data_IF_818366553590
#
_entry.id   IF_818366553590
#
_cell.length_a   1.000
_cell.length_b   1.000
_cell.length_c   1.000
_cell.angle_alpha   90.00
_cell.angle_beta   90.00
_cell.angle_gamma   90.00
#
_symmetry.space_group_name_H-M   'P 1'
#
loop_
_entity.id
_entity.type
_entity.pdbx_description
1 polymer ?
#
# COMPACT_ATOMS: atom_id res chain seq x y z
N UNK A 1 -12.60 12.83 -2.14
CA UNK A 1 -11.99 11.33 -2.13
C UNK A 1 -10.74 11.52 -0.79
N UNK A 2 -10.49 10.48 -0.41
CA UNK A 2 -9.68 10.26 0.46
C UNK A 2 -8.64 9.34 0.76
N UNK A 3 -7.50 9.01 0.67
CA UNK A 3 -6.23 7.94 0.20
C UNK A 3 -5.31 8.53 1.03
N UNK A 4 -5.39 8.00 2.32
CA UNK A 4 -4.10 8.28 3.48
C UNK A 4 -3.17 7.18 4.09
N UNK A 5 -1.77 7.50 4.22
CA UNK A 5 -1.06 6.16 4.66
C UNK A 5 0.47 6.65 4.82
N UNK A 6 1.00 5.84 5.49
CA UNK A 6 2.24 6.25 5.41
C UNK A 6 2.92 5.66 4.16
N UNK A 7 3.55 6.79 2.85
CA UNK A 7 4.17 6.95 1.96
C UNK A 7 5.24 6.46 1.99
N UNK A 8 5.20 5.65 0.96
CA UNK A 8 6.78 4.94 0.57
C UNK A 8 6.77 5.46 -1.18
N UNK A 9 8.74 5.52 -1.61
CA UNK A 9 8.84 5.77 -2.74
C UNK A 9 9.96 5.05 -2.89
N UNK A 10 10.08 4.65 -4.17
CA UNK A 10 11.43 4.53 -5.11
C UNK A 10 12.03 5.20 -5.16
N UNK A 11 13.45 5.34 -4.57
CA UNK A 11 15.08 6.40 -4.53
C UNK A 11 15.29 6.39 -5.81
N UNK A 12 15.33 5.71 -6.68
CA UNK A 12 15.52 5.01 -8.35
C UNK A 12 14.79 4.18 -8.92
N UNK A 13 14.97 4.20 -10.31
CA UNK A 13 14.19 3.12 -10.83
C UNK A 13 15.11 1.72 -10.48
N UNK A 14 14.04 1.14 -10.04
CA UNK A 14 14.35 -0.33 -9.39
C UNK A 14 13.84 -1.99 -10.73
N UNK A 15 14.49 -2.55 -10.59
CA UNK A 15 13.79 -3.73 -11.55
C UNK A 15 12.10 -3.67 -11.51
N UNK A 16 11.67 -3.68 -10.57
CA UNK A 16 10.48 -3.78 -10.13
C UNK A 16 9.10 -2.81 -11.05
N UNK A 17 10.08 -1.30 -10.63
CA UNK A 17 9.65 -0.29 -11.21
C UNK A 17 10.08 0.37 -12.46
N UNK A 18 10.94 -0.22 -13.53
CA UNK A 18 12.15 0.23 -14.48
C UNK A 18 11.25 0.76 -15.09
N UNK A 19 9.75 0.70 -15.82
CA UNK A 19 9.30 1.24 -16.83
C UNK A 19 8.57 2.47 -16.04
N UNK A 20 8.66 2.81 -14.72
CA UNK A 20 7.93 3.92 -14.20
C UNK A 20 9.15 4.86 -14.24
N UNK A 21 8.96 5.62 -14.74
CA UNK A 21 10.22 7.20 -14.48
C UNK A 21 9.80 8.09 -13.28
N UNK A 22 10.74 7.78 -12.83
CA UNK A 22 10.55 8.19 -11.05
C UNK A 22 11.02 9.60 -11.22
N UNK A 23 10.50 10.60 -11.32
CA UNK A 23 10.88 12.24 -11.28
C UNK A 23 11.66 12.35 -9.39
N UNK A 24 12.46 12.61 -8.98
CA UNK A 24 12.86 12.81 -8.08
C UNK A 24 12.48 13.93 -7.07
N UNK A 25 11.28 15.53 -7.96
CA UNK A 25 10.85 16.49 -7.30
C UNK A 25 9.69 15.71 -6.98
N UNK A 26 8.76 14.84 -7.82
CA UNK A 26 7.60 14.60 -7.32
C UNK A 26 7.76 12.90 -7.54
N UNK A 27 7.70 12.16 -6.67
CA UNK A 27 7.98 10.88 -6.72
C UNK A 27 6.49 10.20 -6.37
N UNK A 28 6.13 9.07 -7.07
CA UNK A 28 4.96 8.53 -6.66
C UNK A 28 5.11 7.71 -5.44
N UNK A 29 3.83 7.69 -4.63
CA UNK A 29 4.10 7.31 -3.49
C UNK A 29 2.73 6.19 -3.00
N UNK A 30 3.40 5.12 -2.35
CA UNK A 30 2.51 4.02 -2.55
C UNK A 30 2.46 3.56 -0.81
N UNK A 31 1.01 3.05 -0.36
CA UNK A 31 1.18 2.90 0.95
C UNK A 31 2.49 1.83 1.55
N UNK A 32 2.69 2.25 2.54
CA UNK A 32 3.48 1.11 3.66
C UNK A 32 1.82 0.16 4.03
N UNK A 33 1.75 -1.03 3.87
CA UNK A 33 0.59 -1.78 3.82
C UNK A 33 1.33 -2.34 5.81
N UNK A 34 2.28 -2.35 6.05
CA UNK A 34 2.55 -2.35 7.25
C UNK A 34 2.18 -1.34 8.02
N UNK A 35 2.06 -0.14 8.30
CA UNK A 35 1.71 0.93 9.12
C UNK A 35 0.01 1.40 8.33
N UNK A 36 -0.80 0.26 7.75
CA UNK A 36 -1.88 0.75 7.10
C UNK A 36 -2.19 2.06 7.24
N UNK A 37 -3.39 1.98 6.31
CA UNK A 37 -3.90 2.90 5.27
C UNK A 37 -5.21 3.92 5.59
N UNK A 38 -5.99 4.25 4.92
CA UNK A 38 -7.45 4.73 5.06
C UNK A 38 -7.79 4.94 3.87
N UNK A 39 -8.93 4.80 3.60
CA UNK A 39 -9.97 5.57 2.21
C UNK A 39 -11.12 6.00 2.92
N UNK A 40 -11.36 7.00 2.19
CA UNK A 40 -12.98 7.02 2.10
C UNK A 40 -14.05 6.52 1.80
N UNK A 41 -15.03 6.00 2.50
CA UNK A 41 -16.06 5.52 1.51
C UNK A 41 -16.67 6.32 0.15
N UNK A 42 -16.49 7.46 0.21
CA UNK A 42 -16.73 7.80 -1.36
C UNK A 42 -15.51 7.05 -2.44
N UNK A 43 -14.29 7.10 -1.84
CA UNK A 43 -12.90 6.58 -2.35
C UNK A 43 -13.40 4.99 -3.37
N UNK A 44 -13.79 4.38 -1.90
CA UNK A 44 -13.86 2.65 -2.70
C UNK A 44 -15.34 2.37 -3.44
N UNK A 45 -16.36 3.00 -3.34
CA UNK A 45 -17.68 3.50 -4.07
C UNK A 45 -17.24 3.79 -5.77
N UNK A 46 -15.67 4.78 -5.52
CA UNK A 46 -15.43 5.33 -6.87
C UNK A 46 -14.88 3.71 -7.45
N UNK A 47 -13.79 2.79 -6.60
CA UNK A 47 -13.31 2.32 -6.71
C UNK A 47 -13.43 0.73 -7.44
N UNK A 48 -14.92 1.07 -6.61
CA UNK A 48 -15.85 -0.67 -6.75
C UNK A 48 -16.52 -0.73 -8.37
N UNK A 49 -16.88 0.95 -8.61
CA UNK A 49 -17.57 1.07 -10.47
C UNK A 49 -16.01 0.89 -11.14
N UNK A 50 -15.38 1.50 -10.94
CA UNK A 50 -14.01 1.27 -11.80
C UNK A 50 -13.34 -0.17 -12.01
N UNK A 51 -13.01 -1.03 -10.33
CA UNK A 51 -12.87 -2.08 -10.91
C UNK A 51 -14.02 -3.00 -11.41
N UNK A 52 -15.09 -3.10 -11.97
CA UNK A 52 -16.26 -3.48 -13.04
C UNK A 52 -16.07 -3.51 -14.03
N UNK A 53 -14.94 -2.18 -14.57
CA UNK A 53 -14.58 -1.88 -16.15
C UNK A 53 -13.29 -2.89 -16.31
N UNK A 54 -12.40 -3.18 -14.98
CA UNK A 54 -11.18 -3.36 -15.25
C UNK A 54 -11.09 -5.29 -15.29
N UNK A 55 -12.36 -5.39 -14.55
CA UNK A 55 -12.22 -6.79 -14.01
C UNK A 55 -12.32 -7.78 -15.36
N UNK A 56 -12.98 -6.93 -16.64
CA UNK A 56 -12.94 -7.69 -17.81
C UNK A 56 -11.51 -7.82 -18.26
N UNK A 57 -10.59 -7.41 -18.31
CA UNK A 57 -9.26 -7.54 -18.47
C UNK A 57 -8.93 -8.96 -18.54
N UNK A 58 -7.65 -9.93 -19.16
CA UNK A 58 -7.15 -10.72 -18.60
C UNK A 58 -6.66 -11.05 -17.37
N UNK A 59 -7.09 -12.13 -16.52
CA UNK A 59 -6.06 -11.77 -15.19
C UNK A 59 -4.27 -12.12 -15.49
N UNK A 60 -4.34 -11.54 -14.81
CA UNK A 60 -2.53 -12.01 -14.31
C UNK A 60 -2.50 -13.03 -13.26
N UNK A 61 -1.60 -13.91 -13.42
CA UNK A 61 -1.40 -15.02 -12.31
C UNK A 61 -0.80 -14.77 -11.11
N UNK A 62 -0.11 -13.00 -11.28
CA UNK A 62 0.45 -12.57 -10.21
C UNK A 62 0.72 -11.46 -10.00
N UNK A 63 1.07 -11.07 -8.91
CA UNK A 63 1.16 -9.18 -8.56
C UNK A 63 2.81 -9.29 -8.31
N UNK A 64 3.33 -8.67 -8.47
CA UNK A 64 4.88 -8.09 -8.36
C UNK A 64 5.21 -7.43 -7.06
N UNK A 65 4.30 -6.14 -7.11
CA UNK A 65 4.27 -5.52 -6.02
C UNK A 65 2.90 -5.30 -5.88
N UNK A 66 2.27 -6.03 -4.85
CA UNK A 66 0.78 -5.61 -4.41
C UNK A 66 0.43 -3.95 -3.94
N UNK A 67 1.26 -3.55 -3.24
CA UNK A 67 1.03 -2.07 -2.44
C UNK A 67 1.09 -1.00 -3.84
N UNK A 68 2.61 -1.39 -4.55
CA UNK A 68 2.35 -0.53 -5.71
C UNK A 68 1.35 -0.62 -6.79
N UNK A 69 0.93 -1.47 -7.16
CA UNK A 69 -0.32 -2.08 -8.49
C UNK A 69 -1.31 -1.28 -7.93
N UNK A 70 -1.75 -1.36 -6.44
CA UNK A 70 -2.62 -0.73 -5.79
C UNK A 70 -2.71 0.49 -5.68
N UNK A 71 -1.67 1.35 -5.22
CA UNK A 71 -1.64 2.93 -5.36
C UNK A 71 -2.11 3.14 -7.14
N UNK A 72 -1.32 2.37 -8.33
CA UNK A 72 -1.42 2.83 -9.31
C UNK A 72 -3.06 2.33 -10.00
N UNK A 73 -3.76 1.47 -9.26
CA UNK A 73 -5.04 1.38 -9.36
C UNK A 73 -6.04 2.52 -8.77
N UNK A 74 -5.91 2.75 -7.24
CA UNK A 74 -6.23 3.57 -6.99
C UNK A 74 -6.09 5.47 -7.55
N UNK A 75 -5.24 5.95 -8.34
CA UNK A 75 -4.56 6.67 -9.37
C UNK A 75 -5.21 6.91 -10.59
N UNK A 76 -5.52 5.82 -10.87
CA UNK A 76 -5.87 5.85 -12.33
C UNK A 76 -7.66 5.90 -11.81
N UNK A 77 -8.38 5.61 -10.70
CA UNK A 77 -9.63 6.38 -10.49
C UNK A 77 -9.60 8.02 -9.65
N UNK A 78 -8.13 9.07 -9.70
CA UNK A 78 -7.79 10.03 -9.78
C UNK A 78 -7.97 10.27 -8.02
N UNK A 79 -7.16 9.67 -7.52
CA UNK A 79 -6.75 9.94 -6.14
C UNK A 79 -4.90 9.29 -6.13
N UNK A 80 -4.46 9.96 -5.47
CA UNK A 80 -3.21 9.82 -4.99
C UNK A 80 -2.79 9.79 -3.50
N UNK A 81 -1.87 8.81 -3.00
CA UNK A 81 -1.62 8.80 -1.58
C UNK A 81 -1.37 9.91 -0.56
N UNK A 82 -1.61 10.48 0.18
CA UNK A 82 -2.01 11.43 1.24
C UNK A 82 -0.82 11.15 2.10
N UNK A 83 0.40 11.12 2.48
CA UNK A 83 1.14 10.92 3.63
C UNK A 83 1.06 11.63 4.62
N UNK A 84 0.88 10.60 6.00
CA UNK A 84 0.59 11.14 7.20
C UNK A 84 2.02 10.15 8.15
N UNK A 85 2.19 11.40 9.35
CA UNK A 85 3.39 10.93 10.14
C UNK A 85 2.19 9.97 11.24
N UNK A 86 1.27 9.70 10.99
CA UNK A 86 0.33 8.94 11.78
C UNK A 86 -0.11 7.68 12.08
N UNK A 87 0.44 7.15 11.05
CA UNK A 87 0.69 5.92 10.01
C UNK A 87 2.31 5.49 10.63
N UNK A 88 1.86 4.82 11.52
CA UNK A 88 3.55 4.50 12.03
C UNK A 88 3.94 2.67 11.96
N UNK A 89 5.12 2.96 11.84
CA UNK A 89 5.64 1.32 11.93
C UNK A 89 6.23 0.67 13.55
N UNK A 90 6.31 2.19 14.51
CA UNK A 90 6.50 1.68 15.65
C UNK A 90 5.92 2.27 16.91
N UNK A 91 5.65 1.88 17.68
CA UNK A 91 4.71 2.44 18.75
C UNK A 91 5.17 3.99 19.07
N UNK A 92 4.04 5.00 19.11
CA UNK A 92 4.42 6.29 19.48
C UNK A 92 3.21 6.67 19.85
N UNK A 93 3.47 7.72 20.53
CA UNK A 93 2.22 8.59 21.61
C UNK A 93 1.34 9.09 20.43
N UNK A 94 1.69 9.67 19.32
CA UNK A 94 0.69 10.37 18.19
C UNK A 94 0.59 9.38 16.67
N UNK A 95 0.42 8.08 17.27
CA UNK A 95 0.45 6.95 16.09
C UNK A 95 -1.10 6.48 16.67
N UNK A 96 -2.09 6.86 15.52
CA UNK A 96 -3.48 6.95 14.83
C UNK A 96 -3.30 5.06 14.42
N UNK A 97 -2.41 4.67 13.34
CA UNK A 97 -2.64 3.20 13.62
C UNK A 97 -0.95 2.69 13.71
N UNK A 98 -0.40 1.83 14.47
CA UNK A 98 0.14 0.37 14.89
C UNK A 98 0.02 -0.95 14.48
N UNK A 99 1.27 -0.92 13.85
CA UNK A 99 0.79 -2.59 13.34
C UNK A 99 1.70 -3.28 15.13
N UNK A 100 1.26 -4.10 15.59
CA UNK A 100 1.57 -4.46 16.57
C UNK A 100 1.90 -6.31 16.35
N UNK A 101 3.04 -6.70 15.75
CA UNK A 101 3.43 -8.64 15.49
C UNK A 101 3.34 -8.56 16.46
N UNK A 102 2.35 -9.62 17.33
CA UNK A 102 2.20 -10.35 18.45
C UNK A 102 3.44 -11.43 18.35
N UNK A 103 4.53 -11.46 18.97
CA UNK A 103 5.66 -12.83 19.14
C UNK A 103 4.37 -14.16 18.79
N UNK A 104 4.11 -14.56 18.12
CA UNK A 104 3.30 -15.61 17.78
C UNK A 104 3.49 -16.76 16.96
N UNK A 105 5.00 -16.20 16.43
CA UNK A 105 5.61 -17.31 15.73
C UNK A 105 6.60 -18.04 17.19
N UNK A 106 5.59 -18.61 17.57
CA UNK A 106 6.39 -19.87 18.38
C UNK A 106 7.21 -20.19 17.56
N UNK A 107 8.38 -20.63 18.06
CA UNK A 107 9.45 -21.45 17.48
C UNK A 107 9.24 -22.94 17.86
N UNK A 108 8.76 -24.04 17.16
CA UNK A 108 8.45 -25.38 16.91
C UNK A 108 10.08 -26.19 17.58
N UNK A 109 10.17 -25.83 18.69
CA UNK A 109 11.49 -25.99 19.45
C UNK A 109 11.17 -26.84 20.53
N UNK A 110 9.94 -27.69 20.95
CA UNK A 110 9.39 -28.20 22.35
C UNK A 110 8.63 -29.28 21.63
N UNK A 111 8.41 -30.04 20.74
CA UNK A 111 7.63 -31.19 20.51
C UNK A 111 8.81 -32.46 19.86
N UNK A 112 9.68 -32.83 21.09
CA UNK A 112 10.45 -34.03 21.13
C UNK A 112 10.63 -34.31 22.56
N UNK A 113 9.93 -34.82 23.45
CA UNK A 113 10.76 -35.61 24.76
C UNK A 113 9.55 -36.39 25.33
#
# INVERSE_FOLDING_TARGET
PVFLGHGLHDAAETIIHHFDHVDEDKPFLFPDARAGFVLSTTLVSRLCQKWSEVAQRPKMDFTIDAQYEFARFIESAGTLLLHSNDFCLEFGTECAIVFNPRNFCVSIAGVMS
#
